data_IF_471984056862
#
_entry.id   IF_471984056862
#
_cell.length_a   1.000
_cell.length_b   1.000
_cell.length_c   1.000
_cell.angle_alpha   90.00
_cell.angle_beta   90.00
_cell.angle_gamma   90.00
#
_symmetry.space_group_name_H-M   'P 1'
#
loop_
_entity.id
_entity.type
_entity.pdbx_description
1 polymer ?
#
# COMPACT_ATOMS: atom_id res chain seq x y z
N UNK A 1 13.77 -6.97 11.03
CA UNK A 1 13.09 -7.94 10.45
C UNK A 1 13.78 -9.13 9.62
N UNK A 2 13.72 -10.59 9.56
CA UNK A 2 14.34 -11.32 8.79
C UNK A 2 13.21 -12.07 8.21
N UNK A 3 12.77 -11.32 6.72
CA UNK A 3 11.84 -11.87 5.68
C UNK A 3 12.84 -12.89 4.99
N UNK A 4 12.36 -14.23 4.45
CA UNK A 4 12.76 -15.03 3.74
C UNK A 4 11.68 -15.01 2.30
N UNK A 5 11.98 -15.20 1.64
CA UNK A 5 11.00 -15.62 0.22
C UNK A 5 11.76 -16.18 -0.55
N UNK A 6 10.61 -17.28 -1.23
CA UNK A 6 10.53 -18.32 -2.41
C UNK A 6 10.38 -17.50 -3.18
N UNK A 7 10.91 -17.20 -4.45
CA UNK A 7 10.97 -16.36 -5.30
C UNK A 7 10.37 -17.23 -6.87
N UNK A 8 10.99 -18.81 -6.93
CA UNK A 8 10.78 -19.38 -7.95
C UNK A 8 12.42 -20.90 -8.49
N UNK A 9 12.08 -20.95 -9.25
CA UNK A 9 13.56 -21.53 -9.82
C UNK A 9 14.04 -20.33 -10.69
N UNK A 10 15.69 -20.55 -11.04
CA UNK A 10 16.39 -20.02 -11.50
C UNK A 10 16.30 -20.97 -12.70
N UNK A 11 17.40 -19.99 -14.18
CA UNK A 11 17.56 -20.95 -15.31
C UNK A 11 18.39 -22.36 -15.53
N UNK A 12 18.77 -22.94 -14.09
CA UNK A 12 19.76 -23.83 -13.33
C UNK A 12 18.84 -24.93 -12.59
N UNK A 13 17.49 -24.21 -12.46
CA UNK A 13 16.72 -25.55 -11.97
C UNK A 13 16.85 -24.97 -10.27
N UNK A 14 17.88 -24.40 -9.24
CA UNK A 14 18.05 -24.36 -8.45
C UNK A 14 16.81 -23.19 -7.60
N UNK A 15 16.79 -23.33 -6.55
CA UNK A 15 15.39 -22.67 -5.72
C UNK A 15 16.00 -21.22 -5.68
N UNK A 16 15.44 -20.23 -5.51
CA UNK A 16 16.08 -18.55 -5.44
C UNK A 16 15.44 -18.07 -4.49
N UNK A 17 15.92 -17.83 -3.79
CA UNK A 17 15.50 -17.12 -2.38
C UNK A 17 15.63 -15.56 -2.80
N UNK A 18 14.61 -14.76 -1.77
CA UNK A 18 15.18 -13.39 -0.97
C UNK A 18 15.23 -13.68 -0.07
N UNK A 19 16.27 -12.72 0.94
CA UNK A 19 15.83 -12.71 2.35
C UNK A 19 16.84 -11.25 2.30
N UNK A 20 15.53 -10.57 3.14
CA UNK A 20 16.50 -9.10 3.20
C UNK A 20 15.88 -8.56 5.33
N UNK A 21 17.04 -8.77 6.08
CA UNK A 21 16.55 -7.88 7.25
C UNK A 21 16.69 -6.37 7.30
N UNK A 22 17.19 -5.86 6.27
CA UNK A 22 16.74 -4.24 6.80
C UNK A 22 16.12 -3.66 6.11
N UNK A 23 15.44 -3.66 5.09
CA UNK A 23 14.40 -3.23 3.95
C UNK A 23 13.60 -4.49 2.93
N UNK A 24 12.45 -4.47 3.95
CA UNK A 24 11.38 -5.10 3.14
C UNK A 24 10.67 -4.83 1.83
N UNK A 25 11.05 -3.52 1.68
CA UNK A 25 10.02 -3.29 0.61
C UNK A 25 9.96 -3.78 -0.63
N UNK A 26 9.60 -4.04 -1.51
CA UNK A 26 9.45 -4.95 -2.94
C UNK A 26 8.51 -3.78 -4.05
N UNK A 27 9.00 -3.65 -5.12
CA UNK A 27 8.57 -3.28 -6.02
C UNK A 27 8.09 -4.47 -7.52
N UNK A 28 7.37 -4.01 -7.71
CA UNK A 28 6.99 -5.42 -8.67
C UNK A 28 6.77 -4.33 -10.32
N UNK A 29 6.98 -4.56 -11.45
CA UNK A 29 6.73 -4.19 -12.78
C UNK A 29 6.95 -5.13 -13.63
N UNK A 30 5.34 -5.16 -14.28
CA UNK A 30 5.33 -5.52 -15.52
C UNK A 30 3.97 -5.53 -16.35
N UNK A 31 3.49 -5.45 -17.34
CA UNK A 31 2.54 -5.46 -18.29
C UNK A 31 1.51 -6.69 -17.51
N UNK A 32 -0.02 -5.69 -17.76
CA UNK A 32 -1.22 -6.51 -16.99
C UNK A 32 -1.05 -8.00 -17.64
N UNK A 33 -1.78 -8.90 -16.73
CA UNK A 33 -1.61 -10.89 -17.18
C UNK A 33 -0.17 -11.07 -17.45
N UNK A 34 0.61 -10.81 -17.03
CA UNK A 34 2.17 -11.54 -16.62
C UNK A 34 2.42 -11.90 -15.11
N UNK A 35 1.58 -12.42 -14.64
CA UNK A 35 1.69 -12.93 -13.09
C UNK A 35 1.86 -12.42 -12.13
N UNK A 36 1.86 -11.03 -11.82
CA UNK A 36 2.31 -10.19 -10.77
C UNK A 36 1.77 -10.45 -9.84
N UNK A 37 -0.04 -10.24 -9.98
CA UNK A 37 -0.79 -10.51 -8.79
C UNK A 37 -0.74 -12.31 -7.94
N UNK A 38 -0.46 -13.11 -8.90
CA UNK A 38 -0.45 -14.46 -8.75
C UNK A 38 1.17 -14.51 -7.77
N UNK A 39 1.97 -13.96 -7.95
CA UNK A 39 3.45 -13.85 -7.56
C UNK A 39 3.16 -13.56 -5.58
N UNK A 40 2.69 -11.92 -5.92
CA UNK A 40 2.58 -11.29 -4.77
C UNK A 40 1.57 -11.88 -3.93
N UNK A 41 0.66 -12.50 -4.10
CA UNK A 41 -0.35 -13.56 -3.46
C UNK A 41 0.37 -14.60 -2.65
N UNK A 42 1.45 -15.09 -3.62
CA UNK A 42 2.33 -16.82 -2.86
C UNK A 42 3.05 -15.99 -2.09
N UNK A 43 3.40 -14.92 -2.17
CA UNK A 43 4.50 -14.17 -1.26
C UNK A 43 4.29 -13.50 0.10
N UNK A 44 2.92 -13.41 -0.08
CA UNK A 44 2.13 -12.60 0.77
C UNK A 44 1.59 -13.94 2.10
N UNK A 45 1.07 -14.84 1.72
CA UNK A 45 1.04 -16.26 2.00
C UNK A 45 2.55 -16.86 2.95
N UNK A 46 3.63 -16.33 2.48
CA UNK A 46 4.68 -17.08 2.71
C UNK A 46 4.89 -15.78 3.99
N UNK A 47 5.04 -14.80 3.78
CA UNK A 47 5.43 -13.69 4.94
C UNK A 47 4.20 -13.78 5.98
N UNK A 48 3.33 -14.25 5.52
CA UNK A 48 2.01 -14.42 6.82
C UNK A 48 2.29 -15.84 7.78
N UNK A 49 2.77 -16.63 6.99
CA UNK A 49 3.50 -17.65 7.91
C UNK A 49 4.56 -17.55 8.56
N UNK A 50 5.65 -16.65 8.03
CA UNK A 50 6.64 -15.67 9.17
C UNK A 50 6.03 -14.86 10.01
N UNK A 51 5.00 -14.97 10.07
CA UNK A 51 4.26 -14.49 11.62
C UNK A 51 4.12 -12.45 11.28
N UNK A 52 4.24 -12.31 9.64
CA UNK A 52 4.22 -10.68 9.38
C UNK A 52 2.38 -10.26 9.70
N UNK A 53 2.29 -9.24 9.44
CA UNK A 53 0.78 -8.75 9.63
C UNK A 53 0.95 -8.50 7.78
N UNK A 54 -0.09 -8.70 6.89
CA UNK A 54 -0.49 -8.33 5.84
C UNK A 54 -1.70 -7.65 5.58
N UNK A 55 -1.54 -6.54 5.12
CA UNK A 55 -2.58 -5.60 4.97
C UNK A 55 -3.01 -5.05 3.43
N UNK A 56 -3.64 -5.52 2.61
CA UNK A 56 -4.26 -5.00 1.22
C UNK A 56 -5.57 -4.12 1.10
N UNK A 57 -5.66 -2.99 1.04
CA UNK A 57 -6.36 -1.93 0.50
C UNK A 57 -7.00 -2.79 -1.36
N UNK A 58 -7.55 -3.41 -1.08
CA UNK A 58 -8.08 -3.70 -2.59
C UNK A 58 -8.83 -3.12 -3.74
N UNK A 59 -8.56 -1.59 -3.67
CA UNK A 59 -8.91 -0.50 -4.56
C UNK A 59 -8.70 -1.10 -5.86
N UNK A 60 -8.15 -2.14 -6.27
CA UNK A 60 -7.90 -2.69 -7.75
C UNK A 60 -9.20 -3.68 -8.12
N UNK A 61 -9.71 -4.12 -7.31
CA UNK A 61 -10.34 -5.82 -6.92
C UNK A 61 -9.02 -6.84 -7.58
N UNK A 62 -8.43 -6.79 -7.47
CA UNK A 62 -7.03 -7.64 -8.13
C UNK A 62 -7.06 -8.70 -6.71
N UNK A 63 -7.69 -8.87 -5.52
CA UNK A 63 -7.68 -9.92 -4.61
C UNK A 63 -9.04 -10.71 -4.16
N UNK A 64 -10.04 -9.76 -5.05
CA UNK A 64 -10.90 -10.27 -4.12
C UNK A 64 -11.15 -12.12 -4.55
N UNK A 65 -10.49 -12.78 -5.11
CA UNK A 65 -10.83 -14.57 -5.05
C UNK A 65 -9.31 -14.92 -4.59
N UNK A 66 -8.63 -14.15 -3.60
CA UNK A 66 -7.54 -15.24 -2.80
C UNK A 66 -8.62 -15.36 -1.59
N UNK A 67 -8.27 -16.92 -1.50
CA UNK A 67 -8.46 -17.46 -0.35
C UNK A 67 -7.21 -18.23 0.56
N UNK A 68 -7.57 -17.91 1.95
CA UNK A 68 -6.37 -19.12 2.27
C UNK A 68 -6.97 -19.09 4.00
N UNK A 69 -6.46 -20.29 5.05
CA UNK A 69 -7.05 -20.34 6.30
C UNK A 69 -6.43 -18.97 6.98
N UNK A 70 -5.40 -17.97 6.47
CA UNK A 70 -4.83 -16.93 6.86
C UNK A 70 -5.06 -15.58 6.38
N UNK A 71 -6.62 -15.87 5.53
CA UNK A 71 -6.94 -14.44 4.98
C UNK A 71 -7.98 -14.26 5.74
N UNK A 72 -8.04 -12.67 5.86
CA UNK A 72 -9.51 -12.43 6.16
C UNK A 72 -10.34 -11.14 4.90
N UNK A 73 -11.29 -11.14 4.62
CA UNK A 73 -11.34 -9.96 3.68
C UNK A 73 -12.91 -9.55 4.43
N UNK A 74 -12.53 -8.03 4.43
CA UNK A 74 -13.30 -7.25 5.19
C UNK A 74 -13.91 -5.51 4.36
N UNK A 75 -15.23 -5.32 4.09
CA UNK A 75 -15.65 -4.79 3.88
C UNK A 75 -15.01 -3.30 4.71
N UNK A 76 -15.03 -2.34 3.52
CA UNK A 76 -14.07 -1.12 4.29
C UNK A 76 -15.07 -0.19 5.37
N UNK A 77 -16.56 -0.21 5.23
CA UNK A 77 -17.75 0.02 6.03
C UNK A 77 -17.42 -0.31 7.93
N UNK A 78 -16.88 -2.11 7.61
CA UNK A 78 -16.75 -2.38 8.75
C UNK A 78 -15.35 -1.75 9.54
N UNK A 79 -14.64 -1.07 8.76
CA UNK A 79 -13.50 -0.56 9.56
C UNK A 79 -13.92 1.02 10.34
N UNK A 80 -13.12 0.96 11.50
CA UNK A 80 -13.09 2.60 11.59
C UNK A 80 -11.96 3.43 11.55
N UNK A 81 -12.16 4.40 10.65
CA UNK A 81 -10.82 5.31 9.96
C UNK A 81 -11.35 6.55 10.90
N UNK A 82 -12.37 6.66 12.15
CA UNK A 82 -12.44 8.04 12.53
C UNK A 82 -10.40 8.20 13.06
N UNK A 83 -10.07 9.51 12.92
CA UNK A 83 -8.24 9.42 13.58
C UNK A 83 -8.92 10.07 14.83
N UNK A 84 -9.61 10.82 15.09
CA UNK A 84 -9.84 10.74 16.65
C UNK A 84 -10.35 9.98 17.66
N UNK A 85 -11.16 9.06 17.17
CA UNK A 85 -11.61 7.72 17.85
C UNK A 85 -10.56 6.48 18.25
N UNK A 86 -9.76 7.05 16.93
CA UNK A 86 -8.46 5.77 16.91
C UNK A 86 -7.36 6.34 17.99
N UNK A 87 -7.38 7.78 18.20
CA UNK A 87 -6.16 8.08 18.57
C UNK A 87 -6.29 8.21 20.14
N UNK A 88 -7.72 7.59 20.30
CA UNK A 88 -8.02 7.92 21.99
C UNK A 88 -6.94 7.60 22.82
N UNK A 89 -7.33 8.49 24.00
CA UNK A 89 -5.73 7.92 25.34
C UNK A 89 -4.80 8.91 24.81
N UNK A 90 -4.40 9.53 23.70
CA UNK A 90 -3.09 10.34 23.57
C UNK A 90 -3.21 11.40 23.81
N UNK A 91 -1.98 12.28 23.83
CA UNK A 91 -2.37 13.46 24.30
C UNK A 91 -2.98 14.16 23.45
N UNK A 92 -3.72 15.27 23.68
CA UNK A 92 -4.76 16.18 23.14
C UNK A 92 -4.13 17.08 22.02
N UNK A 93 -2.81 17.51 21.88
CA UNK A 93 -2.04 18.41 21.09
C UNK A 93 -1.53 17.19 20.26
N UNK A 94 -1.01 16.02 20.03
CA UNK A 94 -0.67 15.25 19.41
C UNK A 94 -1.71 14.35 17.93
N UNK A 95 -3.38 14.77 18.84
CA UNK A 95 -4.09 14.13 18.56
C UNK A 95 -4.98 14.95 17.38
N UNK A 96 -4.58 16.09 17.73
CA UNK A 96 -5.30 17.18 16.87
C UNK A 96 -4.02 17.47 15.72
N UNK A 97 -2.31 17.32 15.62
CA UNK A 97 -1.65 17.35 14.99
C UNK A 97 -2.21 16.25 13.61
N UNK A 98 -1.93 15.07 14.42
CA UNK A 98 -2.85 13.53 13.31
C UNK A 98 -3.90 14.08 12.37
N UNK A 99 -5.11 14.70 13.42
CA UNK A 99 -6.08 15.11 12.72
C UNK A 99 -5.41 16.37 11.20
N UNK A 100 -5.00 17.09 11.71
CA UNK A 100 -4.29 18.19 10.76
C UNK A 100 -3.74 17.36 9.47
N UNK A 101 -2.59 16.71 9.87
CA UNK A 101 -1.61 15.18 9.04
C UNK A 101 -2.67 14.81 7.84
N UNK A 102 -4.15 14.17 8.76
CA UNK A 102 -4.79 13.46 7.88
C UNK A 102 -5.42 14.26 6.50
N UNK A 103 -5.44 15.54 7.04
CA UNK A 103 -6.58 16.53 6.58
C UNK A 103 -5.24 16.85 5.55
N UNK A 104 -4.28 16.86 5.39
CA UNK A 104 -3.21 17.39 4.33
C UNK A 104 -2.80 16.24 3.62
N UNK A 105 -3.34 15.04 3.89
CA UNK A 105 -3.48 13.55 2.48
C UNK A 105 -4.10 14.01 1.50
N UNK A 106 -5.16 15.21 1.74
CA UNK A 106 -6.13 15.44 0.91
C UNK A 106 -6.24 16.59 0.06
N UNK A 107 -5.47 17.42 1.09
CA UNK A 107 -5.69 19.02 0.24
C UNK A 107 -4.31 19.50 0.75
N UNK A 108 -4.16 20.98 0.21
CA UNK A 108 -3.35 21.72 0.97
C UNK A 108 -4.06 23.01 1.40
N UNK A 109 -3.88 22.78 2.83
CA UNK A 109 -4.20 23.75 3.76
C UNK A 109 -3.29 24.94 4.08
N UNK A 110 -3.56 25.99 3.85
CA UNK A 110 -3.06 27.46 4.38
C UNK A 110 -2.55 27.52 5.95
N UNK A 111 -1.31 27.92 6.61
CA UNK A 111 -1.22 28.11 7.90
C UNK A 111 -2.21 28.16 8.74
N UNK A 112 -2.91 29.58 8.68
CA UNK A 112 -4.11 30.08 9.40
C UNK A 112 -5.33 28.99 9.89
N UNK A 113 -5.68 28.70 8.83
CA UNK A 113 -6.92 27.50 8.47
C UNK A 113 -6.42 26.33 9.09
N UNK A 114 -5.42 25.73 9.58
CA UNK A 114 -4.53 24.53 10.24
C UNK A 114 -5.01 24.68 11.46
N UNK A 115 -4.44 25.98 11.81
CA UNK A 115 -4.38 26.86 13.30
C UNK A 115 -5.52 26.50 13.83
N UNK A 116 -6.13 27.55 12.74
CA UNK A 116 -8.19 27.43 13.49
C UNK A 116 -8.54 25.46 13.92
N UNK A 117 -8.23 25.27 12.72
CA UNK A 117 -8.78 23.99 13.01
C UNK A 117 -8.31 22.89 14.42
N UNK A 118 -7.13 23.15 14.63
CA UNK A 118 -6.01 22.60 15.15
C UNK A 118 -6.94 23.15 16.86
N UNK A 119 -6.62 24.72 16.94
CA UNK A 119 -7.31 25.41 18.48
C UNK A 119 -8.52 24.28 18.18
N UNK A 120 -9.98 24.22 17.97
CA UNK A 120 -11.11 23.94 17.64
C UNK A 120 -10.96 22.20 18.75
N UNK A 121 -10.07 21.78 17.64
CA UNK A 121 -9.95 20.25 18.05
C UNK A 121 -9.08 20.02 19.25
N UNK A 122 -8.52 20.38 19.78
CA UNK A 122 -7.71 20.72 21.10
C UNK A 122 -8.85 21.04 22.39
N UNK A 123 -10.06 22.33 21.90
CA UNK A 123 -10.76 22.52 23.08
C UNK A 123 -11.71 21.32 22.59
N UNK A 124 -12.24 20.95 21.74
CA UNK A 124 -12.84 19.95 21.83
C UNK A 124 -12.54 18.80 22.31
N UNK A 125 -11.69 18.39 22.35
CA UNK A 125 -10.94 17.13 23.29
C UNK A 125 -10.71 17.24 24.45
N UNK A 126 -10.49 18.68 24.78
CA UNK A 126 -10.21 19.04 26.69
C UNK A 126 -11.59 18.97 26.93
N UNK A 127 -12.87 19.13 26.44
CA UNK A 127 -13.95 19.80 26.70
C UNK A 127 -15.14 17.82 26.90
N UNK A 128 -14.79 17.31 25.75
CA UNK A 128 -15.29 15.90 25.57
C UNK A 128 -14.93 14.91 26.12
N UNK A 129 -15.05 14.13 26.56
CA UNK A 129 -14.22 12.59 27.11
C UNK A 129 -14.92 11.22 26.72
N UNK A 130 -16.35 11.62 26.04
CA UNK A 130 -17.10 10.12 25.66
C UNK A 130 -16.88 9.98 24.33
N UNK A 131 -17.38 10.99 23.40
CA UNK A 131 -17.60 10.49 21.90
C UNK A 131 -16.76 11.31 20.73
N UNK A 132 -15.46 11.29 20.63
CA UNK A 132 -14.39 12.03 20.21
C UNK A 132 -14.20 11.30 18.86
N UNK A 133 -15.24 11.82 18.45
CA UNK A 133 -15.17 11.51 16.50
C UNK A 133 -14.60 12.93 16.11
N UNK A 134 -14.97 12.68 14.27
CA UNK A 134 -14.92 13.70 14.00
C UNK A 134 -15.88 14.33 13.34
N UNK A 135 -17.28 13.90 13.07
CA UNK A 135 -18.53 14.09 12.90
C UNK A 135 -18.90 15.13 14.27
N UNK A 136 -18.22 14.61 15.14
CA UNK A 136 -19.15 15.61 16.99
C UNK A 136 -17.97 16.03 16.47
N UNK A 137 -16.85 16.68 16.23
CA UNK A 137 -16.07 17.88 16.04
C UNK A 137 -16.26 19.00 14.89
N UNK A 138 -17.30 18.53 14.12
CA UNK A 138 -17.94 19.02 13.22
C UNK A 138 -19.18 19.63 13.70
N UNK A 139 -19.72 19.01 15.12
CA UNK A 139 -21.32 19.24 15.40
C UNK A 139 -20.63 20.68 16.38
N UNK A 140 -19.44 20.07 17.21
CA UNK A 140 -18.82 21.14 18.16
C UNK A 140 -18.11 22.57 17.32
N UNK A 141 -17.85 22.32 16.10
CA UNK A 141 -17.39 23.32 15.66
C UNK A 141 -18.68 24.27 15.41
N UNK A 142 -19.67 23.93 14.76
CA UNK A 142 -21.22 24.81 14.05
C UNK A 142 -21.32 25.43 15.35
N UNK A 143 -21.71 25.06 16.53
CA UNK A 143 -21.75 25.52 17.51
C UNK A 143 -21.22 26.71 18.32
N UNK A 144 -19.65 26.94 18.25
CA UNK A 144 -18.98 27.47 19.08
C UNK A 144 -18.51 28.71 17.55
N UNK A 145 -18.20 28.23 16.40
CA UNK A 145 -18.31 29.79 15.04
C UNK A 145 -19.74 30.54 14.76
N UNK A 146 -19.71 31.43 14.88
CA UNK A 146 -21.08 32.51 14.27
C UNK A 146 -20.71 32.93 12.94
N UNK A 147 -19.67 32.91 12.20
CA UNK A 147 -19.60 33.29 10.52
C UNK A 147 -19.77 32.19 9.60
N UNK A 148 -20.90 31.71 9.12
CA UNK A 148 -21.07 31.20 7.96
C UNK A 148 -19.93 30.26 7.21
N UNK A 149 -19.10 31.62 6.83
CA UNK A 149 -17.85 31.12 5.88
C UNK A 149 -17.22 30.53 6.72
N UNK A 150 -16.98 30.31 7.76
CA UNK A 150 -15.47 29.50 8.99
C UNK A 150 -16.50 28.35 9.20
N UNK A 151 -17.32 28.38 9.23
CA UNK A 151 -18.32 26.57 9.42
C UNK A 151 -18.46 25.99 8.25
N UNK A 152 -18.44 26.29 6.90
CA UNK A 152 -18.43 25.81 5.44
C UNK A 152 -16.93 25.48 5.41
N UNK A 153 -15.90 26.87 5.98
CA UNK A 153 -14.61 25.71 5.89
C UNK A 153 -14.80 24.66 6.27
N UNK A 154 -14.76 24.57 8.27
CA UNK A 154 -14.57 23.76 8.77
C UNK A 154 -14.89 22.41 7.88
N UNK A 155 -16.41 22.59 7.54
CA UNK A 155 -17.04 21.20 7.11
C UNK A 155 -16.32 20.27 5.56
N UNK A 156 -15.55 21.65 5.17
CA UNK A 156 -15.32 21.29 3.91
C UNK A 156 -13.70 20.63 4.23
N UNK A 157 -12.94 21.13 5.11
CA UNK A 157 -12.00 20.56 5.69
C UNK A 157 -12.01 19.13 6.63
N UNK A 158 -12.98 19.17 7.60
CA UNK A 158 -13.38 18.07 7.96
C UNK A 158 -13.97 16.79 7.13
N UNK A 159 -15.22 17.52 6.18
CA UNK A 159 -15.51 16.61 5.36
C UNK A 159 -14.60 15.26 4.60
N UNK A 160 -13.42 16.16 4.44
CA UNK A 160 -12.59 14.62 3.91
C UNK A 160 -11.92 13.56 4.56
N UNK A 161 -12.05 13.92 5.74
CA UNK A 161 -11.71 12.70 6.29
C UNK A 161 -12.80 11.92 7.17
N UNK A 162 -13.79 12.63 7.36
CA UNK A 162 -15.47 11.76 7.69
C UNK A 162 -15.29 10.19 7.20
N UNK A 163 -15.21 9.38 7.96
CA UNK A 163 -15.12 7.52 7.59
C UNK A 163 -16.53 7.66 6.81
N UNK A 164 -16.81 6.37 6.05
CA UNK A 164 -17.91 6.22 5.31
C UNK A 164 -18.79 5.50 5.87
N UNK A 165 -18.86 5.12 7.30
CA UNK A 165 -19.77 4.31 8.36
C UNK A 165 -20.01 4.91 9.14
N UNK A 166 -21.71 5.49 9.31
CA UNK A 166 -21.65 5.80 11.44
C UNK A 166 -21.77 4.50 11.53
N UNK A 167 -21.89 3.28 11.36
CA UNK A 167 -21.69 2.18 11.96
C UNK A 167 -20.44 1.49 12.52
N UNK A 168 -19.62 2.48 12.53
CA UNK A 168 -18.29 1.47 12.57
C UNK A 168 -17.66 1.56 14.16
N UNK A 169 -18.61 0.96 14.71
CA UNK A 169 -18.35 0.58 16.44
C UNK A 169 -17.93 -0.63 16.43
N UNK A 170 -17.71 -1.44 15.15
CA UNK A 170 -17.15 -2.53 15.56
C UNK A 170 -15.86 -2.53 15.13
N UNK A 171 -14.74 -2.41 16.01
CA UNK A 171 -13.25 -2.57 16.12
C UNK A 171 -12.79 -3.80 15.31
N UNK A 172 -12.44 -3.79 14.28
CA UNK A 172 -11.91 -4.80 13.44
C UNK A 172 -10.62 -4.38 13.05
N UNK A 173 -9.47 -4.98 14.51
CA UNK A 173 -8.09 -4.76 13.90
C UNK A 173 -7.48 -5.04 12.71
N UNK A 174 -7.25 -3.71 12.12
CA UNK A 174 -6.61 -3.94 10.54
C UNK A 174 -5.16 -4.93 10.63
N UNK A 175 -5.00 -4.83 11.66
CA UNK A 175 -3.56 -5.72 12.39
C UNK A 175 -3.64 -6.62 13.23
N UNK A 176 -3.90 -8.18 12.32
CA UNK A 176 -3.67 -9.36 13.00
C UNK A 176 -2.59 -9.67 12.92
N UNK A 177 -1.60 -10.39 14.13
CA UNK A 177 -0.53 -11.01 14.03
C UNK A 177 -0.46 -12.28 13.10
N UNK A 178 0.19 -12.58 11.71
CA UNK A 178 -0.05 -14.20 10.85
C UNK A 178 -1.17 -14.24 10.01
N UNK A 179 -2.16 -13.23 9.81
CA UNK A 179 -3.12 -12.81 8.90
C UNK A 179 -2.79 -11.52 7.70
N UNK A 180 -3.57 -12.24 6.66
CA UNK A 180 -3.69 -11.61 5.31
C UNK A 180 -5.22 -10.74 5.71
N UNK A 181 -5.34 -9.20 5.88
CA UNK A 181 -6.49 -8.74 5.91
C UNK A 181 -6.48 -7.96 4.80
N UNK A 182 -7.77 -8.37 3.48
CA UNK A 182 -7.69 -7.74 2.69
C UNK A 182 -9.20 -6.81 2.60
N UNK A 183 -8.94 -5.52 2.15
CA UNK A 183 -9.82 -4.48 2.73
C UNK A 183 -10.87 -4.16 1.48
N UNK A 184 -11.87 -4.46 1.22
CA UNK A 184 -12.91 -4.78 0.01
C UNK A 184 -13.33 -3.20 -0.18
N UNK A 185 -13.80 -2.79 -1.33
CA UNK A 185 -14.08 -1.09 -1.55
C UNK A 185 -15.50 -1.90 -1.75
N UNK A 186 -16.67 -1.05 -1.86
CA UNK A 186 -17.64 -1.22 -3.01
C UNK A 186 -17.56 -0.63 -3.76
N UNK A 187 -18.35 -1.77 -4.70
CA UNK A 187 -18.36 -1.30 -5.89
C UNK A 187 -19.17 -0.32 -6.91
N UNK A 188 -19.95 0.75 -6.04
CA UNK A 188 -20.27 2.10 -6.12
C UNK A 188 -18.69 3.54 -6.31
N UNK A 189 -18.52 2.63 -5.32
CA UNK A 189 -17.45 3.67 -4.82
C UNK A 189 -15.82 4.07 -6.36
N UNK A 190 -16.13 5.07 -6.35
CA UNK A 190 -14.90 5.65 -7.88
C UNK A 190 -13.66 5.58 -7.30
N UNK A 191 -12.60 5.27 -8.03
CA UNK A 191 -11.22 5.09 -7.97
C UNK A 191 -10.47 5.98 -7.31
N UNK A 192 -10.83 6.95 -7.53
CA UNK A 192 -10.11 8.67 -6.51
C UNK A 192 -10.80 8.57 -5.05
N UNK A 193 -11.86 7.94 -4.82
CA UNK A 193 -12.35 7.64 -3.52
C UNK A 193 -11.82 6.33 -2.65
N UNK A 194 -11.82 5.16 -3.42
CA UNK A 194 -10.42 4.06 -2.91
C UNK A 194 -9.25 4.09 -2.68
N UNK A 195 -8.89 4.72 -3.63
CA UNK A 195 -7.54 5.67 -3.16
C UNK A 195 -7.38 6.25 -2.11
N UNK A 196 -8.05 7.26 -1.99
CA UNK A 196 -8.08 7.95 -0.75
C UNK A 196 -8.49 7.40 0.79
N UNK A 197 -9.33 6.51 0.68
CA UNK A 197 -9.65 5.72 2.07
C UNK A 197 -8.42 4.60 1.99
N UNK A 198 -7.47 4.39 1.17
CA UNK A 198 -6.33 3.50 0.76
C UNK A 198 -5.51 4.32 1.74
N UNK A 199 -5.31 5.41 1.16
CA UNK A 199 -4.15 6.95 2.37
C UNK A 199 -4.63 6.72 3.71
N UNK A 200 -6.14 6.98 3.82
CA UNK A 200 -6.50 6.89 5.20
C UNK A 200 -6.11 5.58 6.13
N UNK A 201 -6.47 4.46 5.48
CA UNK A 201 -5.55 2.80 5.99
C UNK A 201 -4.40 2.93 6.47
N UNK A 202 -3.72 3.79 5.53
CA UNK A 202 -2.30 3.44 5.50
C UNK A 202 -1.20 4.57 6.64
N UNK A 203 -2.26 5.54 6.73
CA UNK A 203 -1.98 6.91 7.95
C UNK A 203 -2.57 6.00 8.81
N UNK A 204 -3.70 5.15 9.36
CA UNK A 204 -4.50 4.66 10.32
C UNK A 204 -2.73 3.42 10.94
N UNK A 205 -2.66 2.68 10.25
CA UNK A 205 -1.70 1.46 10.49
C UNK A 205 -0.07 2.35 11.27
N UNK A 206 0.13 3.37 10.37
CA UNK A 206 1.31 4.64 10.42
C UNK A 206 1.16 4.73 12.01
N UNK A 207 0.36 5.44 12.47
CA UNK A 207 -0.32 5.70 13.46
C UNK A 207 -0.09 5.02 14.88
N UNK A 208 -0.50 3.81 14.01
CA UNK A 208 -0.07 2.65 15.76
C UNK A 208 1.27 2.20 15.44
N UNK A 209 2.25 1.94 14.61
CA UNK A 209 3.32 1.55 14.76
C UNK A 209 4.24 2.80 14.96
N UNK A 210 3.92 3.85 14.56
CA UNK A 210 5.39 5.14 15.25
C UNK A 210 4.82 5.11 17.04
N UNK A 211 3.68 4.31 17.77
CA UNK A 211 3.47 4.47 19.29
C UNK A 211 3.82 3.35 19.68
N UNK A 212 4.75 3.40 20.48
CA UNK A 212 5.99 2.90 21.23
C UNK A 212 5.05 1.80 22.13
N UNK A 213 3.83 2.06 22.66
CA UNK A 213 3.08 1.05 23.38
C UNK A 213 1.77 0.59 22.70
N UNK A 214 1.68 0.84 21.27
CA UNK A 214 0.92 0.02 20.49
C UNK A 214 1.47 -0.87 19.64
N UNK A 215 3.02 -0.44 18.90
CA UNK A 215 4.04 -1.37 18.24
C UNK A 215 3.56 -2.78 18.23
N UNK A 216 2.53 -3.15 16.82
CA UNK A 216 2.22 -4.48 16.76
C UNK A 216 3.59 -5.09 15.91
N UNK A 217 3.76 -6.47 15.67
CA UNK A 217 4.29 -7.44 14.77
C UNK A 217 4.54 -6.52 13.25
N UNK A 218 5.66 -6.74 12.37
CA UNK A 218 6.29 -5.64 11.47
C UNK A 218 4.62 -6.30 10.31
N UNK A 219 4.24 -4.82 9.42
CA UNK A 219 3.48 -5.36 8.82
C UNK A 219 4.04 -4.72 7.31
N UNK A 220 3.53 -5.50 6.52
CA UNK A 220 3.58 -5.43 4.82
C UNK A 220 2.00 -4.69 4.01
N UNK A 221 2.49 -3.83 3.76
CA UNK A 221 1.26 -3.03 2.65
C UNK A 221 1.59 -4.21 1.48
N UNK A 222 0.35 -4.31 0.59
CA UNK A 222 0.32 -4.61 -0.90
C UNK A 222 -0.45 -3.58 -1.91
N UNK A 223 -0.07 -2.95 -2.20
CA UNK A 223 -0.91 -1.89 -3.29
C UNK A 223 -0.77 -2.15 -4.37
N UNK A 224 -1.65 -2.68 -5.25
CA UNK A 224 -2.01 -3.01 -6.46
C UNK A 224 -2.25 -1.51 -7.53
N UNK A 225 -1.85 -1.83 -8.78
CA UNK A 225 -1.95 -0.52 -9.51
C UNK A 225 -0.99 0.80 -8.77
N UNK A 226 -0.27 0.55 -8.69
CA UNK A 226 0.58 2.27 -7.51
C UNK A 226 0.78 2.69 -8.79
N UNK A 227 0.49 2.82 -9.71
CA UNK A 227 0.00 4.44 -10.39
C UNK A 227 -0.71 5.05 -10.17
N UNK A 228 -2.16 4.55 -10.04
CA UNK A 228 -2.73 5.60 -9.44
C UNK A 228 -2.90 6.27 -7.49
N UNK A 229 -1.75 5.63 -7.26
CA UNK A 229 -1.28 6.29 -5.76
C UNK A 229 -0.58 7.52 -5.92
N UNK A 230 -0.28 8.15 -6.93
CA UNK A 230 0.68 9.42 -7.28
C UNK A 230 1.97 9.67 -6.45
N UNK A 231 2.59 8.20 -6.52
CA UNK A 231 3.64 8.23 -5.87
C UNK A 231 4.63 9.37 -5.86
N UNK A 232 5.87 9.94 -5.14
CA UNK A 232 6.47 10.61 -5.14
C UNK A 232 5.84 12.21 -4.64
N UNK A 233 4.43 12.36 -4.23
CA UNK A 233 3.79 13.28 -3.46
C UNK A 233 4.11 13.05 -2.08
N UNK A 234 3.62 13.78 -1.24
CA UNK A 234 3.75 14.12 0.03
C UNK A 234 2.39 13.08 0.83
N UNK A 235 2.31 12.27 0.30
CA UNK A 235 1.12 11.33 0.51
C UNK A 235 1.84 9.63 1.35
N UNK A 236 0.99 9.18 2.08
CA UNK A 236 1.66 8.09 2.75
C UNK A 236 2.21 6.98 2.00
N UNK A 237 1.38 6.36 1.39
CA UNK A 237 2.22 5.35 0.51
C UNK A 237 3.74 5.53 0.12
N UNK A 238 3.87 6.93 -0.12
CA UNK A 238 5.12 7.60 -0.11
C UNK A 238 6.11 7.41 1.02
N UNK A 239 5.48 8.01 2.01
CA UNK A 239 6.28 8.04 3.33
C UNK A 239 6.87 6.86 3.42
N UNK A 240 5.85 5.79 3.27
CA UNK A 240 6.22 4.20 3.79
C UNK A 240 7.70 4.28 2.95
N UNK A 241 7.68 4.09 1.97
CA UNK A 241 8.55 3.86 1.37
C UNK A 241 9.94 4.74 1.60
N UNK A 242 10.10 5.79 2.05
CA UNK A 242 10.92 6.13 2.84
C UNK A 242 11.76 5.94 4.13
N UNK A 243 10.51 6.36 4.82
CA UNK A 243 10.41 6.14 6.48
C UNK A 243 10.41 5.02 7.08
N UNK A 244 9.32 3.74 6.65
CA UNK A 244 8.53 2.55 7.00
C UNK A 244 9.55 2.10 7.40
N UNK A 245 10.27 1.22 6.95
CA UNK A 245 11.39 0.37 7.78
C UNK A 245 11.87 0.60 9.43
N UNK A 246 12.09 2.06 9.40
CA UNK A 246 12.16 2.43 10.74
C UNK A 246 11.65 1.70 11.79
N UNK A 247 10.14 2.05 11.85
CA UNK A 247 8.56 1.53 11.97
C UNK A 247 8.31 0.13 11.93
N UNK A 248 8.79 -0.71 10.90
CA UNK A 248 8.31 -2.34 10.61
C UNK A 248 7.94 -1.90 10.06
N UNK A 249 7.33 -1.21 9.27
CA UNK A 249 6.57 -1.15 8.13
C UNK A 249 6.75 -1.08 6.58
N UNK A 250 6.58 -2.02 5.97
CA UNK A 250 7.13 -2.58 4.67
C UNK A 250 6.42 -2.18 3.22
N UNK A 251 6.37 -1.51 2.14
CA UNK A 251 4.93 -1.05 1.26
C UNK A 251 6.07 -2.06 -0.19
N UNK A 252 4.87 -3.27 -0.53
CA UNK A 252 4.81 -3.85 -1.96
C UNK A 252 3.82 -3.32 -3.21
N UNK A 253 4.57 -2.73 -3.94
CA UNK A 253 4.43 -2.01 -4.62
C UNK A 253 4.27 -2.76 -5.86
N UNK A 254 2.57 -2.85 -6.49
CA UNK A 254 2.36 -3.97 -8.14
C UNK A 254 2.13 -2.81 -9.19
N UNK A 255 2.96 -2.57 -9.93
CA UNK A 255 2.26 -1.54 -11.21
C UNK A 255 2.86 -2.09 -12.19
N UNK A 256 1.61 -1.57 -13.49
CA UNK A 256 2.12 -1.88 -15.11
C UNK A 256 3.71 -0.72 -15.11
N UNK A 257 3.77 -0.61 -16.17
CA UNK A 257 5.38 0.28 -16.45
C UNK A 257 5.15 1.49 -15.97
N UNK A 258 5.77 2.21 -15.18
CA UNK A 258 5.72 3.43 -14.72
C UNK A 258 6.57 4.32 -16.00
N UNK A 259 5.72 4.98 -16.61
CA UNK A 259 6.50 6.29 -17.50
C UNK A 259 6.62 7.73 -16.68
N UNK A 260 6.36 7.45 -15.32
CA UNK A 260 7.30 8.72 -14.48
C UNK A 260 8.03 8.24 -14.00
N UNK A 261 9.17 9.56 -14.47
CA UNK A 261 10.74 9.39 -13.48
C UNK A 261 10.47 9.66 -12.16
N UNK A 262 9.29 10.16 -11.33
CA UNK A 262 9.39 10.64 -10.05
C UNK A 262 8.80 8.94 -8.97
N UNK A 263 7.74 8.59 -9.99
CA UNK A 263 7.59 6.93 -9.80
C UNK A 263 8.17 6.32 -9.70
N UNK A 264 9.09 5.99 -10.63
CA UNK A 264 10.22 4.96 -10.80
C UNK A 264 11.50 5.55 -9.83
N UNK A 265 11.74 7.04 -9.53
CA UNK A 265 12.27 7.18 -8.45
C UNK A 265 11.81 6.67 -7.02
N UNK A 266 10.75 6.41 -6.64
CA UNK A 266 10.13 6.09 -5.59
C UNK A 266 9.84 4.89 -5.63
N UNK A 267 9.98 4.06 -6.49
CA UNK A 267 10.16 2.73 -6.29
C UNK A 267 11.19 2.01 -6.64
N UNK A 268 12.17 2.83 -6.71
CA UNK A 268 13.75 2.65 -6.41
C UNK A 268 14.05 2.37 -5.57
N UNK A 269 14.04 2.54 -4.34
CA UNK A 269 13.98 2.82 -3.05
C UNK A 269 13.63 1.04 -2.22
N UNK A 270 12.62 0.50 -3.25
CA UNK A 270 12.84 -0.65 -2.78
C UNK A 270 13.77 -1.58 -3.16
N UNK A 271 14.07 -2.63 -1.89
CA UNK A 271 15.22 -3.48 -1.98
C UNK A 271 14.94 -4.50 -3.01
N UNK A 272 13.87 -5.15 -3.03
CA UNK A 272 13.42 -5.94 -3.91
C UNK A 272 12.88 -5.12 -5.07
N UNK A 273 12.93 -5.84 -6.59
CA UNK A 273 12.74 -4.68 -7.50
C UNK A 273 12.90 -6.28 -8.69
N UNK A 274 11.32 -6.35 -8.83
CA UNK A 274 10.65 -7.48 -9.82
C UNK A 274 10.50 -7.01 -10.98
N UNK A 275 10.64 -7.50 -12.22
CA UNK A 275 10.80 -7.06 -13.84
C UNK A 275 10.06 -8.25 -14.30
N UNK A 276 8.97 -8.36 -14.76
CA UNK A 276 7.86 -8.99 -15.19
C UNK A 276 7.84 -8.51 -16.57
N UNK A 277 7.36 -9.03 -17.73
CA UNK A 277 7.73 -8.84 -19.40
C UNK A 277 7.00 -7.32 -19.36
N UNK A 278 7.41 -6.57 -19.97
CA UNK A 278 6.90 -5.00 -20.01
C UNK A 278 6.43 -5.48 -21.43
N UNK A 279 5.25 -4.32 -21.33
CA UNK A 279 4.71 -3.93 -22.86
C UNK A 279 6.20 -3.55 -24.17
N UNK A 280 5.54 -4.35 -25.07
CA UNK A 280 6.70 -4.55 -26.53
C UNK A 280 7.14 -3.39 -26.58
N UNK A 281 6.92 -1.78 -26.34
CA UNK A 281 6.83 -0.55 -26.80
C UNK A 281 8.46 -0.32 -25.65
N UNK A 282 8.30 -0.97 -24.15
CA UNK A 282 9.03 -0.70 -23.40
C UNK A 282 10.43 -1.61 -23.13
N UNK A 283 10.67 -2.80 -23.92
CA UNK A 283 11.45 -3.57 -24.05
C UNK A 283 12.53 -3.29 -24.15
N UNK A 284 13.00 -1.96 -25.16
CA UNK A 284 14.03 -1.12 -25.71
C UNK A 284 14.43 -0.52 -24.68
N UNK A 285 13.70 0.37 -23.94
CA UNK A 285 14.23 1.28 -23.34
C UNK A 285 14.67 0.63 -21.83
N UNK A 286 13.88 -0.50 -21.32
CA UNK A 286 13.88 -1.47 -19.96
C UNK A 286 15.56 -1.50 -20.01
N UNK A 287 15.91 -2.25 -21.61
CA UNK A 287 17.01 -3.08 -21.79
C UNK A 287 18.46 -2.15 -21.99
N UNK A 288 18.35 -0.51 -22.36
CA UNK A 288 18.88 0.26 -22.48
C UNK A 288 19.24 0.76 -20.84
N UNK A 289 18.49 1.03 -20.34
CA UNK A 289 18.55 1.34 -18.75
C UNK A 289 19.48 0.80 -18.22
N UNK A 290 19.24 -0.97 -18.04
CA UNK A 290 19.98 -1.46 -17.23
C UNK A 290 21.38 -1.89 -17.98
N UNK A 291 21.76 -2.00 -19.48
CA UNK A 291 22.77 -1.85 -20.10
C UNK A 291 23.99 -0.79 -19.34
N UNK A 292 23.62 0.08 -18.74
CA UNK A 292 24.69 1.35 -18.05
C UNK A 292 25.16 1.43 -19.52
N UNK A 293 24.46 2.16 -20.73
CA UNK A 293 25.15 2.16 -21.96
C UNK A 293 25.94 0.78 -22.74
N UNK A 294 26.27 -0.38 -21.96
CA UNK A 294 26.80 -1.02 -23.13
C UNK A 294 25.90 -1.90 -24.16
N UNK A 295 26.35 -1.85 -25.13
CA UNK A 295 25.07 -1.77 -26.44
C UNK A 295 24.92 -3.34 -26.37
N UNK A 296 26.32 -4.21 -25.89
CA UNK A 296 26.20 -6.11 -25.81
C UNK A 296 25.74 -6.19 -24.89
N UNK A 297 25.53 -5.52 -23.86
CA UNK A 297 24.43 -6.26 -22.42
C UNK A 297 23.08 -5.17 -22.79
N UNK A 298 22.93 -4.10 -23.26
CA UNK A 298 21.55 -3.89 -23.86
C UNK A 298 20.71 -5.26 -24.94
N UNK A 299 21.25 -5.84 -25.75
CA UNK A 299 20.98 -6.48 -26.47
C UNK A 299 20.85 -7.78 -26.34
N UNK A 300 21.15 -8.23 -24.72
CA UNK A 300 21.11 -9.51 -24.68
C UNK A 300 19.82 -9.61 -23.65
N UNK A 301 19.91 -7.97 -22.77
CA UNK A 301 18.55 -7.83 -22.07
C UNK A 301 17.20 -8.06 -23.11
N UNK A 302 17.62 -7.45 -23.83
CA UNK A 302 16.24 -7.51 -24.98
C UNK A 302 16.00 -8.75 -25.27
N UNK A 303 16.66 -9.57 -25.33
CA UNK A 303 16.01 -10.93 -26.05
C UNK A 303 15.69 -11.76 -24.84
N UNK A 304 16.74 -11.44 -23.60
CA UNK A 304 15.88 -11.73 -22.52
C UNK A 304 14.27 -11.55 -22.23
N UNK A 305 14.28 -10.11 -22.50
CA UNK A 305 12.69 -9.77 -22.08
C UNK A 305 11.80 -10.40 -22.91
N UNK A 306 12.49 -10.19 -23.92
CA UNK A 306 11.60 -10.33 -25.01
C UNK A 306 11.00 -12.08 -25.22
N UNK A 307 12.05 -12.85 -24.50
CA UNK A 307 11.78 -14.28 -24.27
C UNK A 307 10.75 -14.75 -22.88
N UNK A 308 10.79 -13.84 -22.28
CA UNK A 308 9.91 -13.94 -21.03
C UNK A 308 7.93 -14.56 -21.29
N UNK A 309 8.23 -15.68 -20.89
CA UNK A 309 6.63 -16.33 -20.71
C UNK A 309 5.80 -16.00 -19.59
N UNK A 310 5.01 -16.05 -19.17
CA UNK A 310 3.83 -15.63 -18.32
C UNK A 310 4.22 -16.23 -17.14
N UNK A 311 4.80 -15.58 -15.99
CA UNK A 311 4.74 -15.99 -14.54
C UNK A 311 6.60 -15.85 -14.68
N UNK A 312 6.91 -15.77 -15.69
CA UNK A 312 8.90 -15.33 -15.61
C UNK A 312 8.97 -14.10 -15.38
N UNK A 313 9.82 -13.59 -14.41
CA UNK A 313 10.09 -12.07 -14.25
C UNK A 313 12.21 -12.66 -14.21
N UNK A 314 12.78 -11.18 -13.83
CA UNK A 314 13.73 -11.39 -13.45
C UNK A 314 13.96 -10.12 -12.15
N UNK A 315 14.92 -10.16 -11.59
CA UNK A 315 15.20 -9.16 -10.51
C UNK A 315 16.85 -9.07 -10.50
N UNK A 316 17.21 -7.86 -10.38
CA UNK A 316 18.38 -7.65 -10.19
C UNK A 316 19.46 -7.67 -8.63
N UNK A 317 20.23 -8.38 -8.33
CA UNK A 317 20.65 -8.91 -7.03
C UNK A 317 21.58 -7.71 -6.84
N UNK A 318 22.38 -8.11 -5.33
CA UNK A 318 22.92 -6.74 -5.17
C UNK A 318 23.86 -6.51 -5.60
N UNK A 319 24.91 -7.49 -6.19
CA UNK A 319 25.77 -7.22 -6.92
C UNK A 319 25.38 -6.71 -8.63
N UNK A 320 24.13 -6.72 -8.70
CA UNK A 320 23.57 -5.48 -10.04
C UNK A 320 23.28 -6.77 -10.97
N UNK A 321 23.89 -7.87 -10.79
CA UNK A 321 23.59 -9.01 -11.71
C UNK A 321 21.53 -9.84 -11.95
N UNK A 322 21.49 -9.44 -13.20
CA UNK A 322 19.91 -9.83 -13.46
C UNK A 322 19.75 -11.27 -12.78
N UNK A 323 19.05 -12.08 -11.97
CA UNK A 323 18.54 -13.02 -11.70
C UNK A 323 17.46 -13.63 -12.55
N UNK A 324 17.21 -14.61 -13.61
CA UNK A 324 15.97 -14.90 -14.24
C UNK A 324 15.36 -15.94 -13.25
N UNK A 325 14.28 -15.86 -13.01
CA UNK A 325 13.01 -17.02 -12.68
C UNK A 325 11.88 -17.16 -13.18
N UNK A 326 11.74 -18.65 -13.39
CA UNK A 326 10.72 -18.95 -13.61
C UNK A 326 9.81 -19.52 -12.81
N UNK A 327 8.40 -19.24 -12.55
CA UNK A 327 7.48 -19.90 -12.03
C UNK A 327 7.10 -20.98 -12.25
N UNK A 328 7.14 -21.63 -11.19
CA UNK A 328 7.25 -23.35 -11.46
C UNK A 328 5.88 -24.19 -11.23
N UNK A 329 5.44 -22.97 -10.86
CA UNK A 329 3.75 -23.32 -10.07
C UNK A 329 2.70 -23.02 -11.09
N UNK A 330 3.26 -22.33 -12.41
CA UNK A 330 2.39 -22.06 -13.61
C UNK A 330 2.23 -23.37 -14.26
N UNK A 331 3.00 -24.32 -14.76
CA UNK A 331 3.34 -25.57 -15.62
C UNK A 331 2.28 -26.50 -14.86
N UNK A 332 1.82 -26.32 -13.63
CA UNK A 332 0.83 -27.46 -13.35
C UNK A 332 -0.65 -26.97 -13.79
N UNK A 333 -0.43 -25.80 -13.48
CA UNK A 333 -2.12 -25.54 -14.08
C UNK A 333 -2.30 -25.54 -16.06
N UNK A 334 -1.51 -25.20 -16.70
CA UNK A 334 -1.33 -25.82 -18.08
C UNK A 334 -1.67 -27.17 -18.49
N UNK A 335 -1.45 -27.89 -17.52
CA UNK A 335 -1.34 -29.73 -18.30
C UNK A 335 -3.14 -30.01 -17.65
N UNK A 336 -3.65 -29.12 -16.54
CA UNK A 336 -4.89 -29.41 -16.14
C UNK A 336 -6.09 -29.28 -17.02
N UNK A 337 -5.62 -28.36 -17.72
CA UNK A 337 -6.59 -27.47 -18.81
C UNK A 337 -6.88 -28.29 -20.25
N UNK A 338 -7.57 -29.50 -19.99
CA UNK A 338 -8.50 -30.13 -21.71
C UNK A 338 -9.72 -29.55 -21.17
N UNK A 339 -10.38 -28.53 -21.51
CA UNK A 339 -11.70 -28.23 -21.83
C UNK A 339 -11.94 -28.62 -22.87
N UNK A 340 -12.44 -30.02 -23.01
CA UNK A 340 -13.53 -30.32 -23.83
C UNK A 340 -14.84 -29.69 -24.13
N UNK A 341 -15.22 -29.18 -25.35
CA UNK A 341 -16.22 -28.35 -25.41
C UNK A 341 -17.69 -29.04 -25.18
N UNK A 342 -18.65 -28.25 -25.03
CA UNK A 342 -19.72 -28.18 -25.85
C UNK A 342 -20.41 -26.77 -25.52
#
# INVERSE_FOLDING_TARGET
MNLNLFLGQGVDGRNVYWANAENAHISILGQSGTGKTYLISRLAKEACRQGFNVVIPDYSDSFLQMQDSCVLHTDIRKINLDILSNSKGRDVEARAEELISSIRLFCKIGIVKQDTIRQLAVSFLQENSTNETVPELISYCEKQLKASSEIEMIRNYLGLIVPISADAYTHVSICQPGMIHIIQFPYWMGSDQRLKYTEMILAQVWNEQICPCMASKPVIFILDEAHGLHLGSQNMSTRILREGRKFGISGWFITQWANDIKMLNTLSQAALRIFFRPGTENIKSLAKARAHGNLKSALQYRQMIAGMRVGDFFFFNTSGNAVYVKNTETDQIQEGGNYNGL
#
